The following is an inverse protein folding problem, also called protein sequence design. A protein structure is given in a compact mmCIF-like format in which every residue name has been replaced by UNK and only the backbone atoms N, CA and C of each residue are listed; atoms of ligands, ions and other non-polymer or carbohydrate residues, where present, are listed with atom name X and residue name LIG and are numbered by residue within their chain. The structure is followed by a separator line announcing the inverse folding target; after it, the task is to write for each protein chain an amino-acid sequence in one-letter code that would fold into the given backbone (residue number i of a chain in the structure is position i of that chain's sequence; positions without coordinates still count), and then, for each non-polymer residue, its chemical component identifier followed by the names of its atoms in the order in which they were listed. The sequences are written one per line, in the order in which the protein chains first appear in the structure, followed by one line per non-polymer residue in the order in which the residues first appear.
data_IF_836134877728
#
_entry.id   IF_836134877728
#
_cell.length_a   1.000
_cell.length_b   1.000
_cell.length_c   1.000
_cell.angle_alpha   90.00
_cell.angle_beta   90.00
_cell.angle_gamma   90.00
#
_symmetry.space_group_name_H-M   'P 1'
#
loop_
_entity.id
_entity.type
_entity.pdbx_description
1 polymer ?
#
# COMPACT_ATOMS: atom_id res chain seq x y z
N UNK A 1 -8.31 -10.22 16.69
CA UNK A 1 -7.45 -9.44 15.83
C UNK A 1 -8.01 -7.81 15.58
N UNK A 2 -6.79 -7.20 15.92
CA UNK A 2 -7.09 -5.18 16.33
C UNK A 2 -6.10 -4.43 15.72
N UNK A 3 -5.69 -3.34 15.65
CA UNK A 3 -4.88 -2.64 14.96
C UNK A 3 -4.40 -1.78 16.45
N UNK A 4 -3.32 -1.93 16.65
CA UNK A 4 -2.45 -0.93 17.55
C UNK A 4 -2.00 0.51 17.41
N UNK A 5 -2.23 1.95 18.05
CA UNK A 5 -1.44 2.68 18.03
C UNK A 5 -0.36 3.14 19.36
N UNK A 6 0.68 2.94 18.65
CA UNK A 6 0.97 3.27 19.94
C UNK A 6 1.18 5.22 20.46
N UNK A 7 0.73 4.71 21.94
CA UNK A 7 0.59 6.20 22.36
C UNK A 7 1.61 7.66 22.85
N UNK A 8 2.39 6.15 22.81
CA UNK A 8 3.86 7.23 23.29
C UNK A 8 5.33 6.38 22.95
N UNK A 9 6.85 6.47 22.54
CA UNK A 9 7.52 6.64 22.67
C UNK A 9 7.83 4.53 23.92
N UNK A 10 8.69 3.73 23.41
CA UNK A 10 8.90 3.10 23.88
C UNK A 10 9.46 3.63 25.76
N UNK A 11 8.91 3.29 26.94
CA UNK A 11 9.67 2.98 27.84
C UNK A 11 10.52 2.08 28.35
N UNK A 12 12.07 2.63 28.27
CA UNK A 12 12.53 1.23 29.07
C UNK A 12 12.97 0.48 30.44
N UNK A 13 13.47 -0.27 30.56
CA UNK A 13 13.72 -0.62 32.85
C UNK A 13 12.31 -0.83 33.29
N UNK A 14 11.09 -1.26 32.41
CA UNK A 14 10.00 -1.59 32.76
C UNK A 14 10.43 -3.09 33.23
N UNK A 15 9.63 -3.63 34.41
CA UNK A 15 9.11 -5.04 34.72
C UNK A 15 8.58 -5.35 34.46
N UNK A 16 8.77 -6.78 33.60
CA UNK A 16 7.94 -7.95 33.17
C UNK A 16 6.37 -8.21 33.65
N UNK A 17 5.84 -8.09 33.04
CA UNK A 17 3.92 -8.39 33.60
C UNK A 17 4.45 -9.54 33.99
N UNK A 18 3.71 -9.83 35.53
CA UNK A 18 3.67 -11.12 36.15
C UNK A 18 2.67 -11.88 35.25
N UNK A 19 2.79 -13.40 34.95
CA UNK A 19 1.87 -14.29 34.17
C UNK A 19 1.90 -13.78 32.86
N UNK A 20 2.51 -13.35 32.19
CA UNK A 20 2.97 -13.48 30.60
C UNK A 20 4.37 -14.09 29.69
N UNK A 21 5.36 -14.50 31.11
CA UNK A 21 6.03 -15.51 30.53
C UNK A 21 6.37 -16.51 31.27
N UNK A 22 5.31 -17.34 31.47
CA UNK A 22 4.89 -18.98 31.93
C UNK A 22 6.61 -19.87 31.89
N UNK A 23 7.24 -19.20 31.08
CA UNK A 23 8.78 -20.74 30.50
C UNK A 23 9.80 -19.73 31.48
N UNK A 24 9.91 -18.40 31.92
CA UNK A 24 10.66 -17.54 32.43
C UNK A 24 11.64 -17.24 31.37
N UNK A 25 11.61 -16.95 29.75
CA UNK A 25 12.39 -16.94 29.16
C UNK A 25 13.02 -14.88 28.44
N UNK A 26 12.28 -14.91 28.85
CA UNK A 26 12.34 -12.89 29.02
C UNK A 26 12.71 -12.78 30.32
N UNK A 27 13.68 -11.53 30.04
CA UNK A 27 14.39 -10.64 31.41
C UNK A 27 13.44 -9.69 32.23
N UNK A 28 13.97 -10.01 33.11
CA UNK A 28 12.92 -8.91 34.10
C UNK A 28 12.87 -7.73 34.23
N UNK A 29 13.17 -7.25 33.29
CA UNK A 29 13.76 -5.91 32.70
C UNK A 29 13.12 -5.66 30.96
N UNK A 30 12.18 -4.70 30.52
CA UNK A 30 12.29 -4.83 29.11
C UNK A 30 11.87 -3.57 29.10
N UNK A 31 11.26 -3.35 27.14
CA UNK A 31 10.60 -2.27 26.75
C UNK A 31 9.05 -2.42 27.04
N UNK A 32 8.22 -1.24 27.44
CA UNK A 32 7.05 -1.35 27.52
C UNK A 32 6.53 0.24 26.62
N UNK A 33 5.71 -0.40 25.39
CA UNK A 33 5.19 0.73 24.37
C UNK A 33 3.15 0.99 24.96
N UNK A 34 2.93 1.64 25.66
CA UNK A 34 2.14 2.35 25.69
C UNK A 34 1.14 2.29 24.43
N UNK A 35 0.02 1.38 23.81
CA UNK A 35 -0.85 1.52 22.82
C UNK A 35 -2.04 1.79 23.15
N UNK A 36 -2.73 1.99 22.22
CA UNK A 36 -4.34 2.02 22.03
C UNK A 36 -4.45 0.89 20.73
N UNK A 37 -5.38 0.11 21.68
CA UNK A 37 -6.44 -1.31 21.00
C UNK A 37 -7.47 -0.70 20.03
N UNK A 38 -7.74 -0.45 18.84
CA UNK A 38 -8.66 -0.43 17.98
C UNK A 38 -9.46 -1.92 17.43
N UNK A 39 -10.26 -2.05 18.43
CA UNK A 39 -10.56 -3.63 18.06
C UNK A 39 -11.78 -3.69 16.90
N UNK A 40 -11.33 -4.45 16.33
CA UNK A 40 -12.44 -5.25 15.03
C UNK A 40 -14.12 -5.67 15.91
N UNK A 41 -14.72 -5.36 15.36
CA UNK A 41 -15.96 -5.50 15.55
C UNK A 41 -16.72 -7.13 15.21
N UNK A 42 -15.40 -7.56 14.23
CA UNK A 42 -15.53 -9.06 14.11
C UNK A 42 -14.13 -9.66 13.67
N UNK A 43 -13.79 -10.98 13.90
CA UNK A 43 -12.86 -11.30 13.52
C UNK A 43 -12.18 -11.89 12.33
N UNK A 44 -10.99 -11.38 11.90
CA UNK A 44 -10.68 -11.13 10.61
C UNK A 44 -9.87 -12.52 10.17
N UNK A 45 -10.00 -13.44 9.41
CA UNK A 45 -8.78 -14.28 8.87
C UNK A 45 -7.66 -13.66 8.60
N UNK A 46 -6.17 -13.96 9.00
CA UNK A 46 -5.25 -13.41 8.59
C UNK A 46 -4.98 -13.35 6.65
N UNK A 47 -5.44 -14.75 6.58
CA UNK A 47 -5.21 -14.65 4.81
C UNK A 47 -6.24 -13.63 3.98
N UNK A 48 -6.86 -13.10 4.69
CA UNK A 48 -8.24 -12.20 4.29
C UNK A 48 -6.83 -10.70 4.27
N UNK A 49 -6.65 -10.69 5.11
CA UNK A 49 -5.93 -9.18 5.28
C UNK A 49 -3.85 -9.48 4.86
N UNK A 50 -3.41 -10.46 4.30
CA UNK A 50 -2.18 -10.88 4.07
C UNK A 50 -1.98 -11.67 2.65
N UNK A 51 -3.31 -11.89 2.15
CA UNK A 51 -2.95 -12.84 1.32
C UNK A 51 -2.72 -12.42 0.07
N UNK A 52 -1.43 -12.58 -0.46
CA UNK A 52 -0.70 -11.97 -2.09
C UNK A 52 -0.48 -10.65 -1.73
N UNK A 53 -0.04 -10.01 -0.37
CA UNK A 53 1.05 -9.46 0.01
C UNK A 53 2.50 -10.05 0.21
N UNK A 54 3.19 -9.05 -1.10
CA UNK A 54 4.82 -9.56 -1.21
C UNK A 54 5.48 -8.99 0.35
N UNK A 55 5.93 -9.83 1.23
CA UNK A 55 5.51 -9.04 2.52
C UNK A 55 7.72 -9.74 2.15
N UNK A 56 8.67 -8.53 2.75
CA UNK A 56 9.89 -8.26 3.04
C UNK A 56 10.61 -10.05 3.06
N UNK A 57 11.46 -10.40 2.00
CA UNK A 57 11.97 -11.20 2.36
C UNK A 57 12.79 -11.25 3.46
N UNK A 58 12.71 -12.44 4.59
CA UNK A 58 13.62 -12.35 6.06
C UNK A 58 13.19 -11.88 7.24
N UNK A 59 11.53 -11.29 6.75
CA UNK A 59 10.56 -10.92 7.62
C UNK A 59 10.35 -12.06 8.68
N UNK A 60 10.95 -12.94 9.75
CA UNK A 60 10.70 -13.72 10.63
C UNK A 60 9.70 -12.71 11.50
N UNK A 61 8.29 -14.10 11.52
CA UNK A 61 7.41 -13.72 12.33
C UNK A 61 5.89 -13.75 12.12
N UNK A 62 5.10 -13.29 12.24
CA UNK A 62 3.26 -13.63 12.02
C UNK A 62 3.14 -13.38 10.64
N UNK A 63 4.06 -12.75 9.68
CA UNK A 63 3.83 -12.79 7.96
C UNK A 63 4.43 -13.72 7.80
N UNK A 64 5.03 -14.61 7.86
CA UNK A 64 5.69 -15.80 7.15
C UNK A 64 4.84 -16.81 6.84
N UNK A 65 4.79 -17.45 5.34
CA UNK A 65 4.44 -18.45 4.63
C UNK A 65 4.37 -19.71 5.59
N UNK A 66 5.02 -20.20 6.37
CA UNK A 66 5.38 -21.36 6.71
C UNK A 66 4.97 -21.36 8.25
N UNK A 67 4.72 -20.13 9.29
CA UNK A 67 4.42 -20.47 10.47
C UNK A 67 5.33 -19.95 11.57
N UNK A 68 5.07 -18.96 11.98
CA UNK A 68 5.63 -18.58 13.57
C UNK A 68 6.96 -18.47 13.85
N UNK A 69 7.81 -18.27 13.54
CA UNK A 69 9.34 -17.69 14.43
C UNK A 69 8.90 -16.61 15.57
N UNK A 70 9.25 -17.12 16.59
CA UNK A 70 8.99 -16.24 17.47
C UNK A 70 9.68 -14.64 17.86
N UNK A 71 9.06 -14.13 16.66
CA UNK A 71 9.36 -12.44 16.94
C UNK A 71 7.93 -11.83 17.52
N UNK A 72 8.18 -11.00 18.45
CA UNK A 72 7.44 -10.25 18.79
C UNK A 72 7.06 -9.24 18.37
N UNK A 73 7.53 -8.30 17.96
CA UNK A 73 7.71 -7.12 17.00
C UNK A 73 8.71 -6.86 15.81
N UNK A 74 8.09 -6.52 14.53
CA UNK A 74 8.66 -6.23 13.47
C UNK A 74 8.76 -5.07 12.55
N UNK A 75 9.28 -4.32 11.80
CA UNK A 75 8.93 -3.12 11.00
C UNK A 75 8.85 -4.09 9.64
N UNK A 76 7.81 -3.06 9.19
CA UNK A 76 7.39 -3.48 7.72
C UNK A 76 7.89 -2.22 7.18
N UNK A 77 7.70 -2.32 5.84
CA UNK A 77 8.21 -0.66 5.02
C UNK A 77 6.61 -0.76 4.85
N UNK A 78 6.75 0.92 4.45
CA UNK A 78 5.28 1.83 4.26
C UNK A 78 4.31 1.34 3.13
N UNK A 79 4.94 0.37 2.25
CA UNK A 79 3.91 0.43 0.95
C UNK A 79 3.09 -1.17 1.63
N UNK A 80 3.70 -2.10 2.58
CA UNK A 80 2.90 -3.01 2.74
C UNK A 80 2.03 -2.80 3.98
N UNK A 81 2.57 -1.72 4.82
CA UNK A 81 1.88 -1.01 6.30
C UNK A 81 0.40 -0.76 5.69
N UNK A 82 0.79 0.23 4.28
CA UNK A 82 -0.65 0.72 3.43
C UNK A 82 -1.16 -0.28 2.98
N UNK A 83 -1.17 -1.28 2.25
CA UNK A 83 -2.02 -1.92 1.93
C UNK A 83 -2.57 -3.14 2.94
N UNK A 84 -1.95 -3.30 3.83
CA UNK A 84 -2.77 -4.37 4.98
C UNK A 84 -4.02 -3.24 5.55
N UNK A 85 -3.59 -1.88 5.62
CA UNK A 85 -4.43 -0.90 6.51
C UNK A 85 -5.54 -0.71 5.54
N UNK A 86 -5.44 -0.63 4.09
CA UNK A 86 -6.59 -0.45 3.01
C UNK A 86 -7.24 -1.88 3.60
N UNK A 87 -6.58 -3.17 3.70
CA UNK A 87 -7.93 -3.93 3.47
C UNK A 87 -8.36 -4.56 4.70
N UNK A 88 -7.85 -3.65 5.79
CA UNK A 88 -8.66 -4.07 7.10
C UNK A 88 -9.80 -2.99 7.22
N UNK A 89 -9.55 -1.79 6.50
CA UNK A 89 -10.65 -0.55 6.33
C UNK A 89 -11.62 -1.23 5.23
N UNK A 90 -11.62 -2.32 4.07
CA UNK A 90 -11.88 -2.71 3.53
C UNK A 90 -12.67 -3.34 4.37
N UNK A 91 -12.64 -4.58 5.18
CA UNK A 91 -13.19 -5.71 5.48
C UNK A 91 -13.88 -4.69 6.96
N UNK A 92 -13.42 -4.06 7.96
CA UNK A 92 -13.96 -3.51 9.11
C UNK A 92 -14.90 -2.45 8.90
N UNK A 93 -14.98 -1.38 7.44
CA UNK A 93 -15.79 -0.53 7.42
C UNK A 93 -15.28 1.16 8.15
N UNK A 94 -15.94 1.50 7.65
CA UNK A 94 -15.48 3.13 7.87
C UNK A 94 -15.34 3.63 9.47
N UNK A 95 -16.39 2.76 10.45
CA UNK A 95 -16.10 2.94 12.07
C UNK A 95 -15.01 2.77 12.67
N UNK A 96 -14.11 1.35 11.83
CA UNK A 96 -12.99 1.25 12.10
C UNK A 96 -11.74 2.08 11.70
N UNK A 97 -12.38 2.80 10.71
CA UNK A 97 -11.59 3.24 10.24
C UNK A 97 -11.24 5.00 10.79
N UNK A 98 -12.14 5.30 11.18
CA UNK A 98 -12.36 6.70 12.10
C UNK A 98 -12.46 6.27 13.92
N UNK A 99 -12.19 5.51 14.06
CA UNK A 99 -11.76 4.82 15.40
C UNK A 99 -9.91 5.17 15.57
N UNK A 100 -9.76 4.18 14.20
CA UNK A 100 -7.90 4.56 14.04
C UNK A 100 -7.35 6.10 13.77
N UNK A 101 -8.31 6.11 12.95
CA UNK A 101 -7.79 8.43 13.07
C UNK A 101 -7.49 8.71 14.29
N UNK A 102 -8.65 8.90 14.85
CA UNK A 102 -8.79 9.33 16.49
C UNK A 102 -7.98 8.50 16.90
N UNK A 103 -7.45 7.24 17.07
CA UNK A 103 -6.24 6.63 18.11
C UNK A 103 -4.86 7.22 17.41
N UNK A 104 -4.56 7.42 16.80
CA UNK A 104 -3.35 8.34 15.55
C UNK A 104 -3.39 9.66 16.37
N UNK A 105 -4.08 10.88 15.95
CA UNK A 105 -4.45 11.81 16.26
C UNK A 105 -3.84 12.09 18.14
N UNK A 106 -4.56 10.98 18.67
CA UNK A 106 -4.57 11.09 19.75
C UNK A 106 -2.61 10.68 20.63
N UNK A 107 -2.46 9.60 19.68
CA UNK A 107 -1.04 9.71 20.12
C UNK A 107 0.38 10.85 20.39
N UNK A 108 1.27 10.73 21.09
CA UNK A 108 2.28 11.36 21.49
C UNK A 108 3.50 12.02 20.42
N UNK A 109 4.36 10.78 19.79
CA UNK A 109 5.02 11.02 18.74
C UNK A 109 4.69 12.47 18.19
N UNK A 110 6.25 12.49 17.90
CA UNK A 110 6.56 14.36 17.13
C UNK A 110 5.18 15.37 16.70
N UNK A 111 4.72 16.26 16.55
CA UNK A 111 4.01 17.02 15.93
C UNK A 111 3.87 16.78 14.38
N UNK A 112 5.16 16.43 13.91
CA UNK A 112 5.72 16.43 12.35
C UNK A 112 4.99 14.99 12.12
N UNK A 113 5.65 14.02 12.92
CA UNK A 113 5.11 12.84 12.31
C UNK A 113 3.48 12.32 12.70
N UNK A 114 2.84 12.30 13.61
CA UNK A 114 1.46 12.74 14.17
C UNK A 114 0.55 13.54 12.60
N UNK A 115 1.55 14.68 12.48
CA UNK A 115 0.70 15.14 11.34
C UNK A 115 1.04 14.70 9.62
N UNK A 116 1.68 13.96 9.51
CA UNK A 116 2.68 13.53 8.78
C UNK A 116 1.58 11.98 8.60
N UNK A 117 1.62 11.42 9.53
CA UNK A 117 0.45 9.95 9.68
C UNK A 117 -0.81 10.21 9.44
N UNK A 118 -1.45 11.06 9.87
CA UNK A 118 -2.77 11.82 10.11
C UNK A 118 -3.05 12.19 8.77
N UNK A 119 -1.87 13.27 8.04
CA UNK A 119 -2.25 13.91 6.76
C UNK A 119 -2.05 12.88 5.55
N UNK A 120 -1.07 11.82 5.61
CA UNK A 120 -1.02 10.67 4.66
C UNK A 120 -2.40 9.59 4.78
N UNK A 121 -3.18 9.94 5.92
CA UNK A 121 -3.89 8.81 5.81
C UNK A 121 -5.39 9.57 5.78
N UNK A 122 -5.70 10.46 6.29
CA UNK A 122 -6.72 11.58 5.92
C UNK A 122 -6.53 12.15 3.88
N UNK A 123 -5.69 12.20 3.56
CA UNK A 123 -4.58 12.45 2.28
C UNK A 123 -5.50 11.08 1.89
N UNK A 124 -5.28 9.60 1.89
CA UNK A 124 -5.64 9.13 1.14
C UNK A 124 -6.74 8.44 0.93
N UNK A 125 -7.80 8.47 2.24
CA UNK A 125 -9.38 8.91 1.71
C UNK A 125 -9.48 9.34 1.37
N UNK A 126 -9.27 10.95 1.21
CA UNK A 126 -9.20 12.08 0.21
C UNK A 126 -9.37 11.80 -1.10
N UNK A 127 -7.75 11.58 -1.33
CA UNK A 127 -7.72 11.00 -2.74
C UNK A 127 -8.13 10.12 -3.45
N UNK A 128 -8.36 9.33 -2.70
CA UNK A 128 -9.67 8.14 -3.30
C UNK A 128 -10.96 8.72 -3.76
N UNK A 129 -11.50 9.31 -2.29
CA UNK A 129 -12.76 10.25 -2.92
C UNK A 129 -12.58 10.85 -4.21
N UNK A 130 -11.28 11.91 -4.39
CA UNK A 130 -10.85 12.99 -5.04
C UNK A 130 -10.71 11.46 -6.73
N UNK A 131 -10.43 11.08 -6.55
CA UNK A 131 -10.09 9.89 -8.08
C UNK A 131 -11.51 9.78 -8.29
N UNK A 132 -12.23 9.04 -7.29
CA UNK A 132 -14.03 8.59 -7.91
C UNK A 132 -14.67 9.72 -8.37
N UNK A 133 -14.48 10.86 -7.62
CA UNK A 133 -15.21 12.29 -8.27
C UNK A 133 -14.58 12.32 -9.64
N UNK A 134 -13.45 12.50 -9.77
CA UNK A 134 -12.59 12.84 -11.56
C UNK A 134 -12.83 11.50 -11.99
N UNK A 135 -12.45 10.35 -12.33
CA UNK A 135 -12.82 9.50 -13.08
C UNK A 135 -14.61 9.01 -12.83
N UNK A 136 -14.81 9.14 -12.25
CA UNK A 136 -16.67 9.61 -12.37
C UNK A 136 -16.96 7.84 -12.04
N UNK A 137 -16.11 7.52 -10.77
CA UNK A 137 -16.20 6.32 -10.21
C UNK A 137 -16.51 4.70 -11.21
N UNK A 138 -15.30 5.20 -12.54
CA UNK A 138 -14.97 4.36 -13.38
C UNK A 138 -13.86 4.18 -13.36
N UNK A 139 -13.02 2.88 -13.82
CA UNK A 139 -11.80 2.45 -14.09
C UNK A 139 -11.54 2.95 -15.33
N UNK A 140 -10.55 3.60 -15.35
CA UNK A 140 -10.01 4.80 -16.74
C UNK A 140 -9.40 3.61 -17.70
N UNK A 141 -9.31 2.04 -17.32
CA UNK A 141 -8.73 1.38 -18.39
C UNK A 141 -9.83 0.68 -18.75
N UNK A 142 -10.94 -0.19 -17.77
CA UNK A 142 -11.77 -1.12 -18.19
C UNK A 142 -13.22 -0.57 -18.39
N UNK A 143 -13.53 0.88 -17.41
CA UNK A 143 -14.59 1.40 -17.64
C UNK A 143 -15.53 0.42 -16.58
N UNK A 144 -15.17 -0.51 -15.56
CA UNK A 144 -15.95 -0.91 -14.70
C UNK A 144 -16.61 0.37 -13.68
N UNK A 145 -17.30 -0.15 -13.12
CA UNK A 145 -17.82 1.11 -12.00
C UNK A 145 -18.92 0.44 -10.57
N UNK A 146 -18.29 -0.98 -10.91
CA UNK A 146 -18.23 -0.86 -9.17
C UNK A 146 -17.23 -0.97 -8.08
N UNK A 147 -17.62 0.19 -6.89
CA UNK A 147 -16.84 0.82 -6.25
C UNK A 147 -15.63 -0.39 -5.40
N UNK A 148 -16.40 -1.29 -4.85
CA UNK A 148 -15.17 -2.47 -4.54
C UNK A 148 -14.26 -3.15 -5.51
N UNK A 149 -14.09 -2.90 -6.69
CA UNK A 149 -13.35 -3.52 -7.53
C UNK A 149 -12.35 -2.55 -7.97
N UNK A 150 -12.76 -1.24 -7.45
CA UNK A 150 -11.79 0.15 -7.66
C UNK A 150 -10.79 0.11 -6.98
N UNK A 151 -9.67 0.51 -7.13
CA UNK A 151 -8.33 1.24 -6.43
C UNK A 151 -8.06 2.12 -6.89
N UNK A 152 -7.50 3.43 -6.30
CA UNK A 152 -6.82 4.34 -6.38
C UNK A 152 -5.08 4.31 -6.25
N UNK A 153 -4.83 4.37 -7.14
CA UNK A 153 -3.73 3.69 -7.70
C UNK A 153 -2.35 5.07 -7.60
N UNK A 154 -1.54 5.56 -7.54
CA UNK A 154 -0.58 6.35 -7.70
C UNK A 154 0.22 6.47 -8.88
N UNK A 155 -0.01 7.42 -9.74
CA UNK A 155 1.08 7.33 -10.79
C UNK A 155 2.53 7.51 -10.37
N UNK A 156 3.37 8.47 -9.91
CA UNK A 156 4.60 8.49 -9.15
C UNK A 156 4.13 7.62 -7.64
N UNK A 157 4.86 7.05 -7.14
CA UNK A 157 4.62 6.16 -5.83
C UNK A 157 4.81 7.21 -4.69
N UNK A 158 4.10 6.91 -3.45
CA UNK A 158 4.50 8.07 -2.87
C UNK A 158 5.59 8.06 -2.43
N UNK A 159 6.49 7.33 -1.99
CA UNK A 159 8.19 7.16 -1.35
C UNK A 159 8.69 7.95 -2.71
N UNK A 160 8.46 8.08 -3.59
CA UNK A 160 9.03 9.22 -5.10
C UNK A 160 8.12 10.36 -5.35
N UNK A 161 7.69 10.29 -4.50
CA UNK A 161 6.84 12.09 -4.64
C UNK A 161 6.73 13.07 -3.41
N UNK A 162 6.54 14.57 -3.63
CA UNK A 162 6.87 15.18 -2.81
C UNK A 162 5.78 15.23 -2.20
N UNK A 163 5.71 16.40 -1.06
CA UNK A 163 4.40 16.68 0.08
C UNK A 163 3.31 16.95 -0.87
N UNK A 164 3.12 17.56 -2.34
CA UNK A 164 2.30 18.31 -2.71
C UNK A 164 1.54 17.18 -3.77
N UNK A 165 2.53 16.44 -4.18
CA UNK A 165 2.13 15.72 -5.53
C UNK A 165 1.92 14.36 -4.70
N UNK A 166 2.13 13.83 -3.38
CA UNK A 166 1.29 12.69 -2.85
C UNK A 166 -0.65 12.83 -2.96
N UNK A 167 -0.71 13.88 -2.75
CA UNK A 167 -2.27 14.30 -2.66
C UNK A 167 -3.14 14.90 -3.76
N UNK A 168 -2.32 15.16 -5.01
CA UNK A 168 -2.95 15.73 -6.28
C UNK A 168 -3.61 14.45 -6.83
N UNK A 169 -4.63 14.66 -7.09
CA UNK A 169 -5.49 13.91 -8.11
C UNK A 169 -4.61 13.90 -9.50
N UNK A 170 -4.63 14.55 -9.82
CA UNK A 170 -3.38 14.72 -11.03
C UNK A 170 -1.92 13.15 -10.94
N UNK A 171 -1.71 13.08 -10.09
CA UNK A 171 -0.85 12.18 -9.67
C UNK A 171 -1.78 10.41 -9.25
N UNK A 172 -2.42 10.76 -9.50
CA UNK A 172 -4.08 9.45 -9.55
C UNK A 172 -4.81 8.62 -11.09
N UNK A 173 -4.92 7.72 -11.04
CA UNK A 173 -5.45 6.39 -12.09
C UNK A 173 -6.68 6.03 -10.62
N UNK A 174 -7.88 5.56 -11.45
CA UNK A 174 -8.57 4.69 -10.90
C UNK A 174 -8.80 3.45 -11.58
N UNK A 175 -8.45 2.35 -10.66
CA UNK A 175 -8.16 1.24 -11.43
C UNK A 175 -8.78 -0.18 -11.13
N UNK A 176 -9.03 -1.16 -11.75
CA UNK A 176 -9.25 -2.31 -11.66
C UNK A 176 -8.14 -2.96 -10.96
N UNK A 177 -8.78 -4.04 -10.03
CA UNK A 177 -7.37 -4.57 -9.15
C UNK A 177 -6.10 -5.37 -10.02
N UNK A 178 -6.03 -6.10 -10.85
CA UNK A 178 -5.60 -6.26 -11.83
C UNK A 178 -4.63 -5.57 -12.76
N UNK A 179 -4.80 -4.23 -13.41
CA UNK A 179 -4.62 -3.41 -13.87
C UNK A 179 -3.41 -2.34 -12.61
N UNK A 180 -4.37 -2.03 -11.64
CA UNK A 180 -3.60 -1.71 -10.58
C UNK A 180 -2.34 -2.40 -10.18
N UNK A 181 -2.28 -3.52 -9.92
CA UNK A 181 -1.12 -4.44 -9.79
C UNK A 181 0.13 -4.52 -10.81
N UNK A 182 -0.62 -4.28 -12.41
CA UNK A 182 -0.13 -4.48 -13.32
C UNK A 182 1.20 -3.28 -13.62
N UNK A 183 0.20 -1.74 -13.22
CA UNK A 183 0.76 -0.44 -13.05
C UNK A 183 2.07 -0.46 -11.86
N UNK A 184 1.82 -0.73 -10.72
CA UNK A 184 2.36 -0.04 -9.51
C UNK A 184 3.80 -1.09 -9.73
N UNK A 185 3.52 -2.03 -10.46
CA UNK A 185 4.81 -3.15 -10.85
C UNK A 185 5.75 -2.88 -12.07
N UNK A 186 5.13 -1.91 -12.71
CA UNK A 186 5.68 -0.57 -14.21
C UNK A 186 5.83 -2.29 -15.29
N UNK A 187 4.75 -2.91 -14.86
CA UNK A 187 4.53 -4.08 -15.86
C UNK A 187 3.46 -3.70 -17.48
N UNK A 188 2.84 -2.38 -17.43
CA UNK A 188 2.13 -1.48 -18.14
C UNK A 188 2.57 0.12 -17.10
N UNK A 189 2.52 0.88 -18.61
CA UNK A 189 2.58 2.01 -18.73
C UNK A 189 1.79 2.68 -19.22
N UNK A 190 1.56 4.08 -19.31
CA UNK A 190 0.25 5.07 -20.10
C UNK A 190 1.01 6.22 -20.54
N UNK A 191 1.13 6.35 -21.97
CA UNK A 191 1.54 7.26 -23.23
C UNK A 191 1.03 8.40 -22.68
N UNK A 192 1.52 9.61 -23.32
CA UNK A 192 0.96 11.10 -23.39
C UNK A 192 -0.46 10.70 -24.08
N UNK A 193 -0.65 10.30 -25.22
CA UNK A 193 -1.88 10.07 -25.99
C UNK A 193 -2.82 9.56 -25.46
N UNK A 194 -2.98 8.61 -23.79
CA UNK A 194 -3.91 7.74 -22.97
C UNK A 194 -3.42 6.72 -23.01
N UNK A 195 -2.84 6.14 -24.67
CA UNK A 195 -2.53 4.51 -25.09
C UNK A 195 -1.83 3.99 -23.99
N UNK A 196 -2.16 2.50 -23.63
CA UNK A 196 -1.32 1.77 -22.29
C UNK A 196 -0.51 1.30 -23.55
N UNK A 197 1.20 0.84 -23.06
CA UNK A 197 1.58 0.39 -23.30
C UNK A 197 2.54 -0.94 -22.23
N UNK A 198 3.04 -1.51 -22.73
CA UNK A 198 3.56 -2.49 -21.24
C UNK A 198 4.90 -3.65 -21.76
N UNK A 199 5.71 -3.86 -20.96
CA UNK A 199 6.86 -4.81 -21.32
C UNK A 199 6.96 -5.29 -22.47
N UNK A 200 8.00 -5.26 -23.09
CA UNK A 200 8.30 -6.62 -24.38
C UNK A 200 8.16 -7.50 -23.18
N UNK A 201 8.37 -8.27 -22.39
CA UNK A 201 8.30 -10.24 -22.26
C UNK A 201 7.08 -9.88 -21.55
N UNK A 202 5.77 -9.17 -21.10
CA UNK A 202 4.86 -9.30 -20.65
C UNK A 202 3.73 -9.99 -21.62
N UNK A 203 3.73 -10.87 -22.10
CA UNK A 203 3.03 -11.49 -23.09
C UNK A 203 1.45 -11.04 -23.17
N UNK A 204 0.78 -11.43 -24.34
CA UNK A 204 -0.42 -11.59 -24.81
C UNK A 204 -1.15 -12.66 -23.31
N UNK A 205 -0.75 -13.51 -23.55
CA UNK A 205 -0.99 -14.83 -22.63
C UNK A 205 -1.06 -14.48 -21.28
N UNK A 206 -0.12 -14.41 -21.15
CA UNK A 206 -0.31 -13.39 -19.39
C UNK A 206 -1.08 -12.11 -19.27
N UNK A 207 -0.71 -11.11 -19.80
CA UNK A 207 -2.07 -10.19 -19.99
C UNK A 207 -3.44 -10.73 -20.00
N UNK A 208 -3.81 -11.68 -20.73
CA UNK A 208 -5.29 -12.54 -20.70
C UNK A 208 -5.55 -13.41 -19.25
N UNK A 209 -4.43 -14.28 -18.72
CA UNK A 209 -4.66 -14.77 -17.70
C UNK A 209 -4.55 -13.74 -16.43
N UNK A 210 -3.81 -13.31 -17.00
CA UNK A 210 -3.81 -11.67 -15.56
C UNK A 210 -5.03 -11.30 -15.39
N UNK A 211 -6.32 -11.30 -16.27
CA UNK A 211 -7.17 -10.43 -16.39
C UNK A 211 -7.24 -8.80 -17.22
N UNK A 212 -5.93 -8.69 -17.80
CA UNK A 212 -6.16 -7.56 -18.40
C UNK A 212 -6.71 -7.31 -19.24
N UNK A 213 -6.71 -8.51 -20.36
CA UNK A 213 -7.08 -8.57 -21.80
C UNK A 213 -6.10 -8.32 -22.69
N UNK A 214 -6.73 -7.59 -23.97
CA UNK A 214 -5.41 -6.90 -24.91
C UNK A 214 -5.32 -5.35 -23.74
N UNK A 215 -3.98 -5.32 -23.22
CA UNK A 215 -3.66 -4.07 -22.86
C UNK A 215 -4.16 -2.53 -23.23
N UNK A 216 -3.02 -3.12 -24.52
CA UNK A 216 -3.29 -1.65 -25.87
C UNK A 216 -4.94 -1.63 -26.49
N UNK A 217 -5.82 -2.42 -26.51
CA UNK A 217 -7.75 -2.10 -26.31
C UNK A 217 -8.05 -0.72 -26.31
N UNK A 218 -7.87 -0.68 -25.18
CA UNK A 218 -8.58 0.95 -25.07
C UNK A 218 -7.63 1.87 -24.07
N UNK A 219 -7.39 3.45 -25.00
CA UNK A 219 -7.18 4.50 -24.16
C UNK A 219 -7.62 4.79 -23.38
N UNK A 220 -6.62 5.50 -22.37
CA UNK A 220 -6.97 6.22 -21.27
C UNK A 220 -7.82 7.23 -21.61
N UNK A 221 -9.51 7.26 -20.92
CA UNK A 221 -10.15 8.34 -21.21
C UNK A 221 -10.05 9.65 -20.01
N UNK A 222 -9.89 10.72 -20.55
CA UNK A 222 -9.93 11.85 -19.46
C UNK A 222 -8.90 12.54 -18.55
N UNK A 223 -7.36 11.71 -19.19
CA UNK A 223 -5.95 12.45 -19.07
C UNK A 223 -6.01 13.93 -19.02
N UNK A 224 -5.89 14.80 -18.40
CA UNK A 224 -5.40 16.29 -17.90
C UNK A 224 -3.95 16.14 -18.20
N UNK A 225 -3.49 17.35 -18.91
CA UNK A 225 -2.23 18.16 -19.17
C UNK A 225 -1.21 17.54 -17.34
N UNK A 226 -1.83 17.93 -17.01
CA UNK A 226 -1.69 17.57 -15.35
C UNK A 226 -0.73 16.02 -14.77
N UNK A 227 -1.49 15.61 -15.32
CA UNK A 227 -0.84 13.57 -15.18
C UNK A 227 0.09 13.70 -16.00
N UNK A 228 0.28 14.50 -17.22
CA UNK A 228 1.94 14.05 -17.80
C UNK A 228 3.14 13.96 -17.50
N UNK A 229 3.43 15.23 -16.59
CA UNK A 229 4.65 15.33 -15.38
C UNK A 229 4.86 14.07 -15.20
N UNK A 230 3.77 13.49 -13.99
CA UNK A 230 4.08 11.89 -13.44
C UNK A 230 3.71 10.99 -14.41
N UNK A 231 3.33 10.80 -15.47
CA UNK A 231 2.82 10.07 -16.50
C UNK A 231 4.29 9.75 -17.10
N UNK A 232 4.83 10.71 -17.50
CA UNK A 232 6.65 10.59 -18.02
C UNK A 232 7.22 9.74 -16.99
N UNK A 233 7.49 10.73 -15.60
CA UNK A 233 8.27 9.77 -14.28
C UNK A 233 7.86 8.30 -14.59
N UNK A 234 6.56 8.16 -14.20
CA UNK A 234 6.26 6.82 -14.55
C UNK A 234 6.85 6.01 -15.57
N UNK A 235 6.86 6.20 -16.69
CA UNK A 235 7.71 5.79 -17.79
C UNK A 235 8.75 5.49 -17.92
N UNK A 236 9.37 6.92 -17.57
CA UNK A 236 10.90 6.34 -17.77
C UNK A 236 11.65 5.70 -16.16
N UNK A 237 10.45 4.96 -14.95
CA UNK A 237 11.28 4.25 -14.33
C UNK A 237 11.00 2.87 -14.82
N UNK A 238 9.36 2.32 -15.61
CA UNK A 238 9.31 1.58 -16.37
C UNK A 238 10.25 1.06 -17.30
N UNK A 239 10.93 2.05 -18.46
CA UNK A 239 11.86 1.78 -19.33
C UNK A 239 12.83 1.41 -18.75
N UNK A 240 13.54 2.04 -17.76
CA UNK A 240 14.63 1.31 -17.26
C UNK A 240 14.47 0.48 -16.81
N UNK A 241 13.39 -0.18 -16.16
CA UNK A 241 13.04 -1.46 -15.43
C UNK A 241 12.78 -2.88 -16.62
N UNK A 242 12.56 -2.20 -18.13
CA UNK A 242 12.26 -3.59 -19.48
C UNK A 242 13.10 -3.24 -19.74
N UNK A 243 14.43 -2.71 -19.95
CA UNK A 243 15.81 -2.73 -20.43
C UNK A 243 16.75 -3.46 -19.48
N UNK A 244 16.64 -3.29 -17.99
CA UNK A 244 17.19 -4.63 -17.10
C UNK A 244 16.70 -5.95 -17.20
N UNK A 245 15.24 -5.57 -17.34
CA UNK A 245 15.26 -7.30 -17.83
C UNK A 245 15.36 -7.78 -19.08
N UNK A 246 15.48 -6.75 -20.03
CA UNK A 246 15.84 -7.45 -21.27
C UNK A 246 17.44 -8.23 -21.26
N UNK A 247 18.33 -7.30 -20.05
CA UNK A 247 19.75 -7.77 -20.24
C UNK A 247 19.74 -9.23 -19.17
N UNK A 248 18.48 -9.76 -18.96
CA UNK A 248 18.26 -11.43 -17.88
C UNK A 248 18.73 -10.85 -16.72
N UNK A 249 18.62 -9.72 -16.06
CA UNK A 249 18.89 -9.19 -14.81
C UNK A 249 17.62 -10.00 -14.32
N UNK A 250 17.12 -10.57 -13.08
CA UNK A 250 15.94 -10.03 -12.25
C UNK A 250 15.16 -9.14 -12.67
N UNK A 251 13.80 -8.63 -12.89
CA UNK A 251 13.16 -7.47 -12.27
C UNK A 251 13.65 -7.15 -10.60
N UNK A 252 14.28 -6.23 -10.79
CA UNK A 252 15.23 -5.75 -9.21
C UNK A 252 13.47 -5.33 -8.86
N UNK A 253 13.29 -5.62 -7.88
CA UNK A 253 12.19 -5.01 -6.59
C UNK A 253 13.18 -3.32 -6.61
N UNK A 254 12.89 -2.44 -7.01
CA UNK A 254 13.53 -1.43 -7.17
C UNK A 254 14.40 -0.77 -5.70
N UNK A 255 15.31 -0.33 -5.81
CA UNK A 255 16.63 -0.32 -4.72
C UNK A 255 15.78 -0.47 -3.21
N UNK A 256 16.63 -1.62 -2.90
CA UNK A 256 16.17 -1.83 -1.26
C UNK A 256 17.66 -0.83 -1.17
N UNK A 257 16.54 0.12 -0.44
CA UNK A 257 17.42 1.63 -0.08
C UNK A 257 17.00 1.04 1.13
N UNK A 258 17.93 0.93 2.23
CA UNK A 258 18.01 0.75 3.80
C UNK A 258 16.98 2.01 4.70
#
# INVERSE_FOLDING_TARGET
MGLCVALEPAHANVPKLVGIDRKNRWHDLGWRLPVKFVSANQPLPRAAVLSGIDLPMGLKGPFAANGLTQTYLTKISHSVATEIMDRLVQALGPAFDAETESAVANSVPDETTKRRLVDARIGQGKFRADLMSYWGGRCCATGVSLPQLLRASHIVPWKDSDNSDRLDPANGLLLTASYDAAFDNFLIAVADDGTWIHAPFFTVDEQERAGLGVVSGRAVKGLSPKHLPFLKKHREIAQHRWDEAAKGKPLSEGPASI
#
